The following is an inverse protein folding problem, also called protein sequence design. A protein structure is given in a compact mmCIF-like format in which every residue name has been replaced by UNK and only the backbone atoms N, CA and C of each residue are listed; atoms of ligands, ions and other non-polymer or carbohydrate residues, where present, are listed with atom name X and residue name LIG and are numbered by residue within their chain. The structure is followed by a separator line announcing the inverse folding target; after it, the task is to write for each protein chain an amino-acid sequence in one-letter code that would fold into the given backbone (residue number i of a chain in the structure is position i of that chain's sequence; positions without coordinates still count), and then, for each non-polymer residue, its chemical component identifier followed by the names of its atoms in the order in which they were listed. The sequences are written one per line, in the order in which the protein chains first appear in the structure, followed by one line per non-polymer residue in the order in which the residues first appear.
data_IF_022760304010
#
_entry.id   IF_022760304010
#
_cell.length_a   1.000
_cell.length_b   1.000
_cell.length_c   1.000
_cell.angle_alpha   90.00
_cell.angle_beta   90.00
_cell.angle_gamma   90.00
#
_symmetry.space_group_name_H-M   'P 1'
#
loop_
_entity.id
_entity.type
_entity.pdbx_description
1 polymer ?
#
# COMPACT_ATOMS: atom_id res chain seq x y z
N UNK A 1 11.45 18.29 -15.21
CA UNK A 1 12.54 17.37 -14.74
C UNK A 1 12.11 16.08 -15.59
N UNK A 2 13.33 15.56 -15.90
CA UNK A 2 12.83 13.53 -16.50
C UNK A 2 12.88 13.30 -15.30
N UNK A 3 12.84 12.08 -15.08
CA UNK A 3 12.56 11.12 -13.21
C UNK A 3 14.02 10.94 -13.20
N UNK A 4 14.66 10.60 -14.06
CA UNK A 4 16.19 10.11 -13.47
C UNK A 4 16.69 11.29 -12.91
N UNK A 5 17.28 12.33 -13.64
CA UNK A 5 17.70 13.83 -13.05
C UNK A 5 16.96 13.85 -11.48
N UNK A 6 15.76 14.01 -11.17
CA UNK A 6 15.74 13.61 -9.81
C UNK A 6 16.04 12.85 -8.97
N UNK A 7 16.48 11.72 -9.66
CA UNK A 7 16.65 10.71 -8.80
C UNK A 7 18.34 10.98 -8.18
N UNK A 8 18.93 11.25 -9.49
CA UNK A 8 20.26 11.46 -8.96
C UNK A 8 20.99 12.86 -7.83
N UNK A 9 19.87 13.65 -8.00
CA UNK A 9 19.84 14.57 -7.26
C UNK A 9 19.30 14.12 -5.79
N UNK A 10 18.95 13.30 -5.33
CA UNK A 10 17.88 13.28 -4.17
C UNK A 10 19.01 11.71 -3.40
N UNK A 11 19.28 11.07 -4.22
CA UNK A 11 19.57 10.25 -3.59
C UNK A 11 20.69 9.65 -4.05
N UNK A 12 21.60 9.95 -5.11
CA UNK A 12 22.93 9.65 -5.53
C UNK A 12 24.20 10.38 -4.56
N UNK A 13 25.35 9.44 -3.89
CA UNK A 13 25.93 10.71 -2.64
C UNK A 13 25.53 10.84 -1.23
N UNK A 14 23.90 10.80 -1.55
CA UNK A 14 23.35 11.02 -0.22
C UNK A 14 23.25 9.72 0.59
N UNK A 15 23.24 10.25 2.08
CA UNK A 15 23.53 9.31 2.72
C UNK A 15 22.60 9.34 4.25
N UNK A 16 21.78 8.57 4.02
CA UNK A 16 20.28 8.11 5.18
C UNK A 16 21.26 7.70 6.33
N UNK A 17 20.57 8.38 7.40
CA UNK A 17 21.61 7.20 9.01
C UNK A 17 20.17 7.02 9.42
N UNK A 18 18.82 6.84 8.93
CA UNK A 18 17.56 6.07 9.36
C UNK A 18 17.12 5.57 8.36
N UNK A 19 16.39 4.49 8.34
CA UNK A 19 15.02 3.71 7.32
C UNK A 19 14.11 4.60 6.72
N UNK A 20 13.48 5.19 8.19
CA UNK A 20 12.26 6.49 7.82
C UNK A 20 12.50 7.50 7.13
N UNK A 21 13.72 8.28 7.13
CA UNK A 21 14.28 9.55 6.33
C UNK A 21 14.21 8.92 4.79
N UNK A 22 14.92 7.86 4.85
CA UNK A 22 14.86 7.15 2.94
C UNK A 22 13.65 6.57 2.61
N UNK A 23 12.62 6.74 3.45
CA UNK A 23 10.97 5.95 2.93
C UNK A 23 10.47 7.10 2.48
N UNK A 24 10.75 7.97 3.69
CA UNK A 24 9.76 9.31 3.34
C UNK A 24 10.36 10.11 2.11
N UNK A 25 11.89 10.47 1.75
CA UNK A 25 11.97 10.88 0.38
C UNK A 25 12.13 9.93 -0.53
N UNK A 26 11.47 8.70 -0.51
CA UNK A 26 11.37 7.60 -1.61
C UNK A 26 10.04 8.13 -1.79
N UNK A 27 9.11 8.06 -0.99
CA UNK A 27 7.69 8.21 -0.48
C UNK A 27 7.38 9.82 -1.86
N UNK A 28 8.21 10.72 -1.49
CA UNK A 28 7.97 11.92 -1.92
C UNK A 28 8.29 11.84 -3.96
N UNK A 29 9.72 11.29 -3.96
CA UNK A 29 9.97 11.23 -5.15
C UNK A 29 9.01 10.30 -6.07
N UNK A 30 8.46 9.10 -5.30
CA UNK A 30 7.83 8.18 -6.13
C UNK A 30 6.44 9.28 -6.33
N UNK A 31 5.71 9.93 -5.45
CA UNK A 31 4.52 11.18 -5.87
C UNK A 31 4.53 11.98 -6.67
N UNK A 32 5.95 12.91 -6.61
CA UNK A 32 6.29 13.96 -7.91
C UNK A 32 6.75 13.41 -9.10
N UNK A 33 6.83 12.46 -9.33
CA UNK A 33 7.36 11.48 -10.52
C UNK A 33 6.63 10.23 -10.99
N UNK A 34 5.47 10.34 -10.16
CA UNK A 34 4.14 9.60 -10.77
C UNK A 34 4.57 8.31 -10.75
N UNK A 35 5.69 7.63 -10.12
CA UNK A 35 6.66 6.27 -10.61
C UNK A 35 5.92 5.51 -9.18
N UNK A 36 6.00 3.88 -9.04
CA UNK A 36 5.75 3.36 -7.94
C UNK A 36 7.06 2.17 -8.11
N UNK A 37 7.86 2.20 -6.97
CA UNK A 37 8.29 1.22 -6.90
C UNK A 37 8.11 0.30 -6.05
N UNK A 38 8.65 -1.12 -5.57
CA UNK A 38 8.50 -2.15 -4.96
C UNK A 38 9.36 -2.88 -4.26
N UNK A 39 9.61 -3.39 -3.31
CA UNK A 39 10.86 -4.15 -2.66
C UNK A 39 10.65 -5.08 -3.11
N UNK A 40 11.61 -5.55 -3.55
CA UNK A 40 11.74 -7.15 -4.36
C UNK A 40 12.92 -8.13 -3.82
N UNK A 41 13.77 -7.47 -3.09
CA UNK A 41 14.21 -8.53 -2.34
C UNK A 41 15.21 -7.68 -0.97
N UNK A 42 15.19 -8.25 -0.30
CA UNK A 42 15.13 -7.54 1.29
C UNK A 42 16.48 -8.29 2.28
N UNK A 43 17.43 -7.99 2.85
CA UNK A 43 18.87 -8.23 3.50
C UNK A 43 18.44 -7.60 4.98
N UNK A 44 17.80 -8.40 6.14
CA UNK A 44 17.76 -7.26 7.70
C UNK A 44 19.41 -7.01 7.77
N UNK A 45 18.87 -6.61 9.43
CA UNK A 45 20.64 -6.51 10.09
C UNK A 45 19.72 -6.39 11.10
N UNK A 46 20.64 -6.39 12.62
CA UNK A 46 20.38 -6.49 14.25
C UNK A 46 19.87 -4.89 14.20
N UNK A 47 20.79 -3.92 13.36
CA UNK A 47 20.39 -2.64 13.74
C UNK A 47 19.14 -1.97 13.63
N UNK A 48 18.60 -1.43 14.48
CA UNK A 48 16.85 -0.93 14.59
C UNK A 48 16.83 -0.04 14.47
N UNK A 49 17.39 0.92 13.79
CA UNK A 49 17.37 2.34 13.04
C UNK A 49 17.23 2.03 11.53
N UNK A 50 18.23 1.65 10.71
CA UNK A 50 18.41 1.13 9.18
C UNK A 50 17.58 0.03 9.03
N UNK A 51 17.48 -1.20 9.83
CA UNK A 51 16.39 -2.35 9.50
C UNK A 51 17.24 -3.51 9.01
N UNK A 52 17.53 -2.98 7.56
CA UNK A 52 18.11 -3.65 6.20
C UNK A 52 19.74 -3.63 6.29
N UNK A 53 20.44 -4.42 5.87
CA UNK A 53 21.55 -4.36 4.81
C UNK A 53 21.75 -3.99 3.97
N UNK A 54 20.61 -4.70 3.19
CA UNK A 54 20.90 -4.20 1.52
C UNK A 54 19.40 -4.61 1.37
N UNK A 55 18.80 -3.80 0.26
CA UNK A 55 17.06 -3.45 0.04
C UNK A 55 17.48 -3.19 -1.68
N UNK A 56 17.04 -4.12 -2.93
CA UNK A 56 16.03 -4.23 -3.92
C UNK A 56 15.06 -3.60 -4.53
N UNK A 57 14.82 -2.75 -4.69
CA UNK A 57 13.37 -1.68 -5.23
C UNK A 57 13.45 -2.08 -6.48
N UNK A 58 12.02 -2.45 -7.67
CA UNK A 58 11.56 -2.56 -8.69
C UNK A 58 10.64 -1.93 -9.04
N UNK A 59 10.69 -1.85 -10.10
CA UNK A 59 8.82 -0.81 -10.57
C UNK A 59 8.07 -2.27 -10.40
N UNK A 60 6.80 -1.40 -10.43
CA UNK A 60 5.42 -2.26 -9.95
C UNK A 60 5.30 -3.00 -11.15
N UNK A 61 5.81 -2.45 -12.28
CA UNK A 61 5.65 -2.95 -13.79
C UNK A 61 6.48 -4.36 -14.58
N UNK A 62 8.16 -4.28 -13.45
CA UNK A 62 8.79 -5.02 -13.55
C UNK A 62 8.40 -6.85 -13.59
N UNK A 63 8.25 -7.58 -14.72
CA UNK A 63 8.59 -9.04 -14.42
C UNK A 63 8.46 -9.98 -13.22
N UNK A 64 7.31 -10.18 -12.56
CA UNK A 64 7.24 -11.42 -11.75
C UNK A 64 7.69 -12.53 -11.99
N UNK A 65 8.41 -13.67 -10.88
CA UNK A 65 8.53 -14.65 -11.32
C UNK A 65 7.76 -15.33 -11.53
N UNK A 66 8.08 -16.68 -12.47
CA UNK A 66 7.07 -17.12 -13.02
C UNK A 66 6.47 -18.10 -12.59
N UNK A 67 4.81 -18.35 -12.48
CA UNK A 67 4.49 -19.17 -11.36
C UNK A 67 5.22 -20.10 -11.94
N UNK A 68 5.07 -21.54 -11.12
CA UNK A 68 4.99 -22.90 -11.62
C UNK A 68 3.65 -23.55 -11.25
N UNK A 69 2.49 -22.88 -11.32
CA UNK A 69 1.02 -22.92 -11.03
C UNK A 69 0.34 -23.34 -12.38
N UNK A 70 -0.22 -24.26 -12.97
CA UNK A 70 -1.01 -24.89 -13.98
C UNK A 70 -1.88 -23.49 -14.73
N UNK A 71 -1.94 -22.54 -14.67
CA UNK A 71 -2.36 -21.25 -14.89
C UNK A 71 -3.86 -20.87 -15.28
N UNK A 72 -4.84 -21.80 -14.09
CA UNK A 72 -6.13 -22.11 -14.62
C UNK A 72 -7.14 -21.06 -14.34
N UNK A 73 -6.73 -19.75 -13.59
CA UNK A 73 -7.13 -18.54 -13.64
C UNK A 73 -6.55 -17.65 -14.58
N UNK A 74 -7.11 -17.28 -15.22
CA UNK A 74 -6.87 -15.88 -16.34
C UNK A 74 -6.40 -14.76 -14.74
N UNK A 75 -4.91 -14.41 -14.79
CA UNK A 75 -4.49 -13.36 -14.18
C UNK A 75 -4.44 -12.02 -15.01
N UNK A 76 -4.96 -10.97 -14.67
CA UNK A 76 -4.80 -9.68 -15.83
C UNK A 76 -3.19 -9.11 -15.33
N UNK A 77 -2.05 -9.51 -15.68
CA UNK A 77 -0.98 -9.00 -14.86
C UNK A 77 -0.69 -7.89 -15.71
N UNK A 78 -0.62 -6.56 -15.64
CA UNK A 78 -0.33 -5.45 -15.77
C UNK A 78 1.13 -5.10 -15.91
N UNK A 79 2.23 -6.32 -15.87
CA UNK A 79 3.43 -6.75 -16.07
C UNK A 79 3.57 -6.00 -17.62
N UNK A 80 4.94 -4.97 -17.90
CA UNK A 80 5.38 -4.29 -19.28
C UNK A 80 6.88 -5.35 -19.12
N UNK A 81 7.18 -5.99 -18.44
CA UNK A 81 8.88 -6.06 -18.90
C UNK A 81 9.49 -5.05 -17.92
N UNK A 82 9.43 -3.83 -17.27
CA UNK A 82 10.27 -2.64 -17.00
C UNK A 82 11.26 -2.96 -15.98
N UNK A 83 12.25 -2.35 -16.66
CA UNK A 83 13.51 -2.67 -15.64
C UNK A 83 13.89 -1.84 -14.96
N UNK A 84 13.50 -1.12 -15.03
CA UNK A 84 13.52 -0.07 -13.82
C UNK A 84 13.67 -0.69 -12.32
N UNK A 85 14.94 -0.43 -11.83
CA UNK A 85 15.33 -1.21 -10.75
C UNK A 85 16.64 0.00 -10.00
N UNK A 86 16.68 0.11 -8.45
CA UNK A 86 17.80 0.24 -8.03
C UNK A 86 17.89 -0.51 -6.62
N UNK A 87 19.12 -0.32 -6.05
CA UNK A 87 19.61 -1.01 -4.98
C UNK A 87 20.32 -0.18 -4.19
N UNK A 88 19.38 -0.64 -2.45
CA UNK A 88 20.50 0.49 -1.67
C UNK A 88 20.82 -0.77 -0.59
N UNK A 89 22.13 -0.05 -0.09
CA UNK A 89 23.15 -0.91 0.52
C UNK A 89 23.42 -0.35 1.66
N UNK A 90 23.65 -0.92 2.88
CA UNK A 90 24.46 -0.21 4.21
C UNK A 90 25.67 -0.06 3.74
N UNK A 91 26.48 0.78 4.01
CA UNK A 91 27.90 1.54 4.11
C UNK A 91 28.18 2.40 5.49
N UNK A 92 28.97 1.88 5.96
CA UNK A 92 29.53 2.41 7.35
C UNK A 92 28.48 3.01 8.09
N UNK A 93 27.70 2.65 8.37
CA UNK A 93 26.34 3.44 9.18
C UNK A 93 25.08 3.66 8.89
N UNK A 94 25.24 4.07 7.08
CA UNK A 94 24.18 4.84 6.57
C UNK A 94 23.44 3.63 5.41
N UNK A 95 22.52 4.21 4.96
CA UNK A 95 21.91 3.42 3.72
C UNK A 95 22.50 4.36 2.68
N UNK A 96 22.73 3.67 1.37
CA UNK A 96 23.01 4.58 0.18
C UNK A 96 22.84 3.70 -1.16
N UNK A 97 22.32 4.60 -1.76
CA UNK A 97 22.04 3.70 -3.30
C UNK A 97 23.35 3.37 -3.92
N UNK A 98 23.27 2.24 -4.28
CA UNK A 98 24.47 1.68 -4.90
C UNK A 98 24.77 1.08 -6.62
N UNK A 99 23.53 1.56 -7.07
CA UNK A 99 23.10 1.24 -8.73
C UNK A 99 21.85 1.53 -8.70
N UNK A 100 21.28 1.94 -9.69
CA UNK A 100 20.51 2.00 -10.41
C UNK A 100 19.90 2.12 -11.65
N UNK A 101 18.64 1.95 -12.47
CA UNK A 101 18.38 2.12 -13.42
C UNK A 101 16.76 2.83 -13.58
N UNK A 102 16.45 4.00 -13.86
CA UNK A 102 15.36 4.93 -13.95
C UNK A 102 14.81 4.52 -15.35
N UNK A 103 14.99 4.04 -16.08
CA UNK A 103 14.68 4.01 -17.65
C UNK A 103 13.14 3.20 -17.35
N UNK A 104 12.12 3.72 -17.90
CA UNK A 104 10.56 3.13 -18.22
C UNK A 104 10.03 2.90 -19.48
N UNK A 105 9.75 1.62 -19.38
CA UNK A 105 9.13 1.40 -21.21
C UNK A 105 8.01 1.17 -20.88
N UNK A 106 6.61 1.89 -19.93
CA UNK A 106 5.49 2.15 -19.92
C UNK A 106 5.43 3.57 -20.03
N UNK A 107 3.96 4.16 -20.18
CA UNK A 107 3.85 5.24 -19.71
C UNK A 107 3.88 5.46 -18.38
N UNK A 108 4.13 6.55 -17.65
CA UNK A 108 3.89 7.36 -16.45
C UNK A 108 3.15 8.55 -16.32
N UNK A 109 2.09 8.76 -15.56
CA UNK A 109 0.78 9.55 -15.60
C UNK A 109 0.17 9.66 -14.48
N UNK A 110 0.43 10.85 -14.24
CA UNK A 110 -0.60 11.16 -12.77
C UNK A 110 -1.81 10.20 -12.11
N UNK A 111 -2.57 10.32 -13.57
CA UNK A 111 -3.85 9.10 -13.02
C UNK A 111 -3.59 7.54 -12.99
N UNK A 112 -2.52 7.33 -13.79
CA UNK A 112 -2.08 5.82 -13.50
C UNK A 112 -1.84 6.17 -12.55
N UNK A 113 -0.61 6.69 -11.92
CA UNK A 113 -0.16 6.12 -9.95
C UNK A 113 -1.23 6.84 -9.18
N UNK A 114 -2.30 7.79 -9.25
CA UNK A 114 -3.40 7.51 -8.17
C UNK A 114 -4.22 6.41 -8.26
N UNK A 115 -4.50 5.85 -9.38
CA UNK A 115 -5.43 4.81 -9.46
C UNK A 115 -4.56 3.37 -9.70
N UNK A 116 -3.48 3.67 -9.02
CA UNK A 116 -2.66 2.23 -8.93
C UNK A 116 -3.19 1.52 -7.23
N UNK A 117 -3.41 0.49 -7.35
CA UNK A 117 -3.89 0.15 -6.11
C UNK A 117 -3.23 0.29 -4.69
N UNK A 118 -1.83 0.15 -4.90
CA UNK A 118 -0.96 0.48 -3.57
C UNK A 118 -1.18 2.07 -3.16
N UNK A 119 -1.23 3.24 -4.12
CA UNK A 119 -1.77 4.68 -4.32
C UNK A 119 -2.87 4.45 -3.41
N UNK A 120 -4.29 3.99 -3.48
CA UNK A 120 -5.17 3.72 -3.29
C UNK A 120 -5.45 3.31 -1.52
N UNK A 121 -4.94 2.79 -1.32
CA UNK A 121 -4.62 2.23 0.03
C UNK A 121 -4.73 3.04 1.05
N UNK A 122 -5.59 3.12 1.92
CA UNK A 122 -5.68 4.01 3.57
C UNK A 122 -3.95 2.87 4.28
N UNK A 123 -3.83 3.84 4.98
CA UNK A 123 -3.01 3.29 5.85
C UNK A 123 -3.82 2.82 7.28
N UNK A 124 -3.69 1.96 7.86
CA UNK A 124 -3.98 1.49 9.41
C UNK A 124 -4.82 2.39 10.39
N UNK A 125 -3.58 3.40 10.49
CA UNK A 125 -4.30 4.82 11.18
C UNK A 125 -5.58 5.76 10.53
N UNK A 126 -5.27 5.55 8.99
CA UNK A 126 -6.05 6.33 8.22
C UNK A 126 -7.65 6.07 8.48
N UNK A 127 -7.24 4.24 8.45
CA UNK A 127 -8.64 3.42 8.02
C UNK A 127 -9.38 3.57 10.04
N UNK A 128 -8.06 3.55 10.91
CA UNK A 128 -9.35 3.87 12.18
C UNK A 128 -9.61 5.04 12.27
N UNK A 129 -8.85 6.28 11.94
CA UNK A 129 -9.91 7.48 11.71
C UNK A 129 -11.37 7.83 11.05
N UNK A 130 -11.26 7.16 10.03
CA UNK A 130 -12.46 7.09 9.04
C UNK A 130 -13.34 5.60 9.44
N UNK A 131 -12.89 4.61 10.37
CA UNK A 131 -13.96 3.84 10.57
C UNK A 131 -14.92 4.01 10.90
N UNK A 132 -15.83 5.00 11.91
CA UNK A 132 -16.88 5.30 11.85
C UNK A 132 -17.66 5.89 10.56
N UNK A 133 -17.26 6.51 9.66
CA UNK A 133 -17.74 6.52 8.27
C UNK A 133 -18.02 5.50 7.34
N UNK A 134 -16.87 4.13 7.57
CA UNK A 134 -17.04 3.04 6.97
C UNK A 134 -17.97 2.09 7.29
N UNK A 135 -18.57 2.00 8.78
CA UNK A 135 -19.72 1.40 9.29
C UNK A 135 -20.76 2.16 9.24
N UNK A 136 -21.04 3.41 9.68
CA UNK A 136 -22.14 3.82 9.19
C UNK A 136 -22.45 3.46 7.73
N UNK A 137 -23.47 3.33 7.39
CA UNK A 137 -24.19 3.33 6.22
C UNK A 137 -24.19 4.17 4.98
N UNK A 138 -22.83 5.16 5.05
CA UNK A 138 -22.66 5.99 4.43
C UNK A 138 -22.56 6.29 3.08
N UNK A 139 -22.85 7.15 2.53
CA UNK A 139 -23.24 6.51 0.43
C UNK A 139 -21.68 6.35 0.11
N UNK A 140 -21.65 5.57 -0.62
CA UNK A 140 -20.29 5.28 -1.58
C UNK A 140 -19.55 6.66 -2.19
N UNK A 141 -20.54 7.77 -2.83
CA UNK A 141 -19.75 8.25 -3.15
C UNK A 141 -19.61 9.85 -2.26
N UNK A 142 -20.13 9.87 -1.15
CA UNK A 142 -19.53 10.93 -0.37
C UNK A 142 -18.89 10.15 0.54
N UNK A 143 -18.20 8.60 0.45
CA UNK A 143 -16.93 8.35 1.30
C UNK A 143 -15.34 8.68 0.35
N UNK A 144 -15.82 8.41 -1.46
CA UNK A 144 -14.85 8.68 -2.19
C UNK A 144 -14.32 10.06 -2.16
N UNK A 145 -15.28 10.96 -2.08
CA UNK A 145 -15.53 12.65 -2.16
C UNK A 145 -14.36 12.64 -0.75
N UNK A 146 -14.94 12.56 0.59
CA UNK A 146 -13.67 12.58 1.82
C UNK A 146 -12.84 12.27 2.05
N UNK A 147 -12.53 11.02 1.48
CA UNK A 147 -11.15 10.35 1.26
C UNK A 147 -10.28 11.00 0.36
N UNK A 148 -10.80 11.48 -0.92
CA UNK A 148 -10.12 12.13 -1.59
C UNK A 148 -9.67 13.55 -1.49
N UNK A 149 -10.64 14.52 -0.86
CA UNK A 149 -10.41 15.54 0.15
C UNK A 149 -9.52 15.47 1.38
N UNK A 150 -9.56 14.86 2.15
CA UNK A 150 -8.94 14.22 3.15
C UNK A 150 -7.31 13.92 3.29
N UNK A 151 -7.24 12.76 2.43
CA UNK A 151 -6.00 12.63 2.14
C UNK A 151 -5.49 12.27 0.73
N UNK A 152 -5.83 12.65 -0.33
CA UNK A 152 -5.91 12.72 -1.67
C UNK A 152 -5.78 11.44 -2.58
N UNK A 153 -6.46 10.16 -1.53
CA UNK A 153 -6.47 9.26 -2.59
C UNK A 153 -8.10 9.11 -3.29
N UNK A 154 -8.10 8.05 -4.14
CA UNK A 154 -9.02 8.03 -5.42
C UNK A 154 -9.47 6.48 -4.70
N UNK A 155 -10.20 6.36 -3.89
CA UNK A 155 -10.81 5.00 -3.71
C UNK A 155 -11.85 4.49 -4.83
N UNK A 156 -11.42 2.92 -5.26
CA UNK A 156 -13.16 2.55 -5.79
C UNK A 156 -13.86 1.89 -5.07
N UNK A 157 -14.91 1.97 -6.23
CA UNK A 157 -16.22 1.37 -5.01
C UNK A 157 -16.11 0.07 -4.29
N UNK A 158 -15.10 -0.99 -5.02
CA UNK A 158 -14.62 -2.65 -4.64
C UNK A 158 -13.66 -1.71 -3.23
N UNK A 159 -12.80 -0.81 -3.33
CA UNK A 159 -12.31 -0.73 -1.90
C UNK A 159 -13.23 -0.75 -1.31
N UNK A 160 -14.04 0.25 -1.03
CA UNK A 160 -15.42 0.38 0.22
C UNK A 160 -15.82 -0.56 0.58
N UNK A 161 -16.08 -1.99 -0.38
CA UNK A 161 -16.54 -3.12 -0.13
C UNK A 161 -16.11 -3.72 0.75
N UNK A 162 -14.61 -3.86 0.12
CA UNK A 162 -13.80 -4.80 0.74
C UNK A 162 -13.24 -3.99 2.24
N UNK A 163 -13.08 -2.90 2.38
CA UNK A 163 -13.04 -1.84 3.69
C UNK A 163 -14.38 -2.80 4.68
N UNK A 164 -14.98 -2.22 4.07
CA UNK A 164 -16.34 -3.21 5.05
C UNK A 164 -16.53 -4.10 5.29
N UNK A 165 -15.90 -4.75 4.63
CA UNK A 165 -15.95 -6.45 4.86
C UNK A 165 -14.82 -6.80 6.23
N UNK A 166 -13.92 -5.96 5.78
CA UNK A 166 -12.96 -6.01 6.71
C UNK A 166 -13.08 -5.65 8.20
N UNK A 167 -13.69 -4.60 8.01
CA UNK A 167 -14.09 -3.49 9.59
C UNK A 167 -15.44 -4.82 10.09
N UNK A 168 -15.79 -5.34 9.27
CA UNK A 168 -17.35 -5.97 10.21
C UNK A 168 -16.68 -6.65 11.12
N UNK A 169 -17.28 -6.61 12.26
CA UNK A 169 -17.33 -8.08 13.42
C UNK A 169 -17.53 -9.72 12.96
N UNK A 170 -16.30 -10.27 12.82
CA UNK A 170 -16.47 -11.58 12.49
C UNK A 170 -18.64 -11.97 12.85
N UNK A 171 -19.31 -12.68 12.10
CA UNK A 171 -21.00 -12.55 12.90
C UNK A 171 -20.84 -13.84 14.05
N UNK A 172 -20.43 -13.71 15.42
CA UNK A 172 -20.75 -14.26 16.24
C UNK A 172 -22.42 -14.15 16.55
N UNK A 173 -22.64 -15.35 15.96
CA UNK A 173 -24.37 -15.98 15.97
C UNK A 173 -24.98 -15.98 17.72
N UNK A 174 -25.35 -15.08 18.12
CA UNK A 174 -26.45 -14.27 18.81
C UNK A 174 -27.72 -15.47 19.03
N UNK A 175 -27.45 -16.25 19.48
CA UNK A 175 -28.55 -17.45 19.84
C UNK A 175 -29.43 -16.42 20.92
N UNK A 176 -30.42 -16.34 20.17
CA UNK A 176 -31.10 -15.79 21.22
C UNK A 176 -32.04 -16.85 21.59
N UNK A 177 -31.99 -17.57 22.73
CA UNK A 177 -32.31 -17.90 23.17
C UNK A 177 -34.07 -17.44 24.25
N UNK A 178 -35.00 -17.47 23.43
CA UNK A 178 -36.19 -17.26 24.13
C UNK A 178 -36.56 -17.60 25.61
N UNK A 179 -36.47 -16.82 26.84
CA UNK A 179 -37.15 -17.32 27.50
C UNK A 179 -38.24 -16.46 27.89
N UNK A 180 -39.40 -17.04 27.35
CA UNK A 180 -40.53 -16.80 27.88
C UNK A 180 -41.10 -16.83 29.24
N UNK A 181 -40.70 -16.07 30.03
CA UNK A 181 -41.00 -16.03 32.03
C UNK A 181 -42.32 -16.31 31.66
N UNK A 182 -43.49 -16.81 32.06
CA UNK A 182 -44.63 -16.81 32.23
C UNK A 182 -45.16 -17.05 33.95
N UNK A 183 -44.48 -16.61 34.88
CA UNK A 183 -45.39 -16.60 35.68
C UNK A 183 -46.67 -15.50 36.12
N UNK A 184 -47.77 -16.48 36.05
CA UNK A 184 -48.87 -15.36 36.45
C UNK A 184 -50.28 -16.33 36.92
N UNK A 185 -50.26 -16.18 38.48
CA UNK A 185 -50.89 -16.99 39.86
C UNK A 185 -52.10 -16.53 39.67
N UNK A 186 -53.21 -17.90 40.16
CA UNK A 186 -54.12 -17.26 40.91
C UNK A 186 -54.96 -19.24 40.68
N UNK A 187 -55.34 -19.40 41.84
CA UNK A 187 -55.88 -19.57 43.02
C UNK A 187 -57.43 -19.72 42.26
N UNK A 188 -57.96 -21.53 42.48
CA UNK A 188 -59.02 -21.52 43.79
C UNK A 188 -58.79 -22.96 43.65
#
# INVERSE_FOLDING_TARGET
MPANDAFVELFVGRRFTSLAEFEETLSEYMKANFVNFVVATSVRTANSRLRYDSISYRCVHCPRRGSQSKGIRKVNTQTTGCSARFHVRRRRGALVVSSYDMEHNHPISRSLYERHPLNRHLTPEEINETRPLFLCNTSISYLKQYVADTYGKCLTTQDIVNIRSRLKPYPLTMEFEETVNRDNVNIV
#
